data_IF_686383208803
#
_entry.id   IF_686383208803
#
_cell.length_a   1.000
_cell.length_b   1.000
_cell.length_c   1.000
_cell.angle_alpha   90.00
_cell.angle_beta   90.00
_cell.angle_gamma   90.00
#
_symmetry.space_group_name_H-M   'P 1'
#
loop_
_entity.id
_entity.type
_entity.pdbx_description
1 polymer ?
#
# COMPACT_ATOMS: atom_id res chain seq x y z
N UNK A 1 -19.25 23.29 9.42
CA UNK A 1 -18.66 22.66 9.96
C UNK A 1 -17.71 23.22 11.21
N UNK A 2 -16.57 24.15 10.61
CA UNK A 2 -15.34 24.87 11.61
C UNK A 2 -16.13 25.71 12.62
N UNK A 3 -17.53 26.27 12.76
CA UNK A 3 -17.90 27.21 13.11
C UNK A 3 -18.82 26.30 14.34
N UNK A 4 -19.18 25.16 13.92
CA UNK A 4 -20.74 24.48 14.80
C UNK A 4 -19.74 23.33 15.85
N UNK A 5 -18.88 22.82 15.23
CA UNK A 5 -17.56 21.27 16.07
C UNK A 5 -17.04 22.17 16.89
N UNK A 6 -17.00 21.33 17.97
CA UNK A 6 -15.95 22.10 19.21
C UNK A 6 -14.78 20.64 19.11
N UNK A 7 -13.81 21.45 18.75
CA UNK A 7 -12.33 21.00 18.65
C UNK A 7 -11.59 20.58 19.86
N UNK A 8 -10.55 19.60 19.96
CA UNK A 8 -9.90 19.05 21.09
C UNK A 8 -9.22 19.67 21.59
N UNK A 9 -8.48 20.04 20.38
CA UNK A 9 -6.88 20.60 20.09
C UNK A 9 -6.89 22.07 19.59
N UNK A 10 -5.53 22.93 19.91
CA UNK A 10 -5.05 24.03 19.76
C UNK A 10 -4.20 24.43 19.25
N UNK A 11 -3.33 25.06 18.46
CA UNK A 11 -2.12 25.43 17.76
C UNK A 11 -2.10 24.33 16.47
N UNK A 12 -0.81 23.77 16.89
CA UNK A 12 -0.02 22.73 15.61
C UNK A 12 -1.11 21.51 15.70
N UNK A 13 -1.82 20.89 16.60
CA UNK A 13 -2.53 19.91 17.13
C UNK A 13 -3.74 19.93 16.36
N UNK A 14 -4.58 21.14 16.27
CA UNK A 14 -6.01 22.08 15.86
C UNK A 14 -5.69 21.30 13.89
N UNK A 15 -4.84 21.89 13.45
CA UNK A 15 -4.29 21.91 11.74
C UNK A 15 -4.51 20.44 11.29
N UNK A 16 -4.00 19.46 12.19
CA UNK A 16 -4.85 17.75 12.19
C UNK A 16 -5.51 17.41 12.19
N UNK A 17 -6.07 17.91 13.36
CA UNK A 17 -6.89 17.35 14.10
C UNK A 17 -8.65 17.80 13.22
N UNK A 18 -8.73 19.08 12.94
CA UNK A 18 -10.06 19.88 11.53
C UNK A 18 -9.21 19.28 10.22
N UNK A 19 -8.36 18.71 9.96
CA UNK A 19 -8.24 18.33 8.45
C UNK A 19 -8.46 16.63 8.83
N UNK A 20 -8.87 15.90 9.77
CA UNK A 20 -9.19 14.67 10.23
C UNK A 20 -10.17 14.36 10.16
N UNK A 21 -11.37 15.11 11.21
CA UNK A 21 -12.40 15.51 11.24
C UNK A 21 -13.44 16.05 10.11
N UNK A 22 -12.58 17.24 9.29
CA UNK A 22 -13.39 17.58 7.98
C UNK A 22 -13.68 16.10 7.17
N UNK A 23 -12.41 15.34 6.69
CA UNK A 23 -12.53 14.20 5.92
C UNK A 23 -13.64 13.19 6.36
N UNK A 24 -13.89 13.46 8.20
CA UNK A 24 -14.96 12.47 8.49
C UNK A 24 -16.40 13.21 8.33
N UNK A 25 -16.54 14.19 8.31
CA UNK A 25 -17.58 15.04 8.14
C UNK A 25 -17.64 15.34 6.77
N UNK A 26 -17.13 14.02 5.70
CA UNK A 26 -17.32 14.68 4.67
C UNK A 26 -16.82 15.91 3.69
N UNK A 27 -15.90 16.90 3.94
CA UNK A 27 -15.17 17.36 3.18
C UNK A 27 -14.40 17.10 2.42
N UNK A 28 -14.13 17.49 0.78
CA UNK A 28 -13.33 16.89 -0.20
C UNK A 28 -11.71 17.46 0.69
N UNK A 29 -10.35 16.87 0.57
CA UNK A 29 -9.27 17.49 0.72
C UNK A 29 -8.88 17.68 -0.44
N UNK A 30 -8.25 18.29 -1.09
CA UNK A 30 -7.63 18.93 -1.93
C UNK A 30 -6.04 19.16 -1.51
N UNK A 31 -5.18 18.37 -2.89
CA UNK A 31 -3.95 19.23 -2.23
C UNK A 31 -3.84 20.02 -3.12
N UNK A 32 -3.00 20.91 -3.01
CA UNK A 32 -2.96 22.12 -3.67
C UNK A 32 -0.83 22.85 -3.40
N UNK A 33 -0.46 22.91 -4.23
CA UNK A 33 0.91 23.33 -4.35
C UNK A 33 1.11 24.77 -3.72
N UNK A 34 1.64 24.59 -2.23
CA UNK A 34 1.59 25.71 -1.72
C UNK A 34 3.73 26.35 -2.24
N UNK A 35 3.63 27.51 -1.69
CA UNK A 35 5.08 27.76 -1.96
C UNK A 35 5.17 28.35 -0.68
N UNK A 36 6.50 27.31 -0.04
CA UNK A 36 6.72 27.51 1.36
C UNK A 36 8.39 28.05 1.80
N UNK A 37 8.20 29.14 1.86
CA UNK A 37 9.55 29.87 2.47
C UNK A 37 10.71 29.85 4.01
N UNK A 38 11.31 28.80 3.80
CA UNK A 38 11.81 28.77 5.29
C UNK A 38 13.22 29.62 5.39
N UNK A 39 13.12 30.19 6.59
CA UNK A 39 14.07 31.67 6.36
C UNK A 39 15.15 30.88 6.91
N UNK A 40 16.16 31.48 6.91
CA UNK A 40 18.11 31.08 7.29
C UNK A 40 17.73 30.71 8.83
N UNK A 41 18.77 30.31 9.97
CA UNK A 41 18.71 29.29 10.87
C UNK A 41 18.66 30.51 11.83
N UNK A 42 19.39 32.23 11.39
CA UNK A 42 19.90 32.73 12.13
C UNK A 42 18.12 33.72 12.50
N UNK A 43 17.00 33.86 11.58
CA UNK A 43 16.26 34.12 11.38
C UNK A 43 14.63 33.35 11.85
N UNK A 44 15.39 32.49 12.20
CA UNK A 44 14.16 31.34 12.40
C UNK A 44 13.70 30.90 13.74
N UNK A 45 12.74 31.96 13.86
CA UNK A 45 11.91 31.79 15.77
C UNK A 45 10.82 30.17 15.23
N UNK A 46 11.05 29.27 16.09
CA UNK A 46 10.64 28.28 16.34
C UNK A 46 9.71 28.39 17.64
N UNK A 47 8.28 28.61 17.68
CA UNK A 47 7.25 29.23 18.48
C UNK A 47 6.96 27.26 19.23
N UNK A 48 7.60 26.04 18.56
CA UNK A 48 7.92 24.90 18.72
C UNK A 48 7.96 24.06 20.05
N UNK A 49 7.42 24.08 21.40
CA UNK A 49 7.61 23.05 22.61
C UNK A 49 8.15 21.51 22.25
N UNK A 50 8.87 21.57 21.92
CA UNK A 50 9.94 19.70 21.82
C UNK A 50 9.32 19.01 22.55
N UNK A 51 8.87 19.26 23.80
CA UNK A 51 8.56 17.94 24.78
C UNK A 51 7.00 17.97 24.70
N UNK A 52 6.36 19.16 25.33
CA UNK A 52 5.01 19.57 25.44
C UNK A 52 3.99 19.18 24.01
N UNK A 53 4.79 19.42 23.38
CA UNK A 53 3.75 19.73 21.57
C UNK A 53 4.21 18.43 21.09
N UNK A 54 5.17 17.29 20.96
CA UNK A 54 5.08 16.57 20.60
C UNK A 54 4.21 15.63 21.85
N UNK A 55 4.09 16.00 22.97
CA UNK A 55 3.06 14.83 24.09
C UNK A 55 1.65 15.20 23.47
N UNK A 56 1.22 16.27 22.85
CA UNK A 56 -0.06 16.72 22.55
C UNK A 56 0.13 16.02 21.20
N UNK A 57 0.81 16.11 20.37
CA UNK A 57 0.84 15.37 18.77
C UNK A 57 0.26 13.93 19.11
N UNK A 58 1.03 13.25 20.18
CA UNK A 58 1.18 11.53 20.41
C UNK A 58 -0.46 11.42 20.75
N UNK A 59 -0.74 12.22 21.75
CA UNK A 59 -2.22 11.76 22.37
C UNK A 59 -3.01 12.16 21.33
N UNK A 60 -3.34 12.79 20.96
CA UNK A 60 -4.35 13.17 19.52
C UNK A 60 -4.15 12.22 18.58
N UNK A 61 -2.85 11.66 18.22
CA UNK A 61 -3.18 11.01 16.64
C UNK A 61 -3.19 9.35 17.23
N UNK A 62 -2.73 9.14 18.76
CA UNK A 62 -3.22 7.92 19.68
C UNK A 62 -5.02 7.99 19.32
N UNK A 63 -5.78 9.24 20.14
CA UNK A 63 -7.16 9.32 19.72
C UNK A 63 -7.70 9.33 18.40
N UNK A 64 -7.61 9.54 17.50
CA UNK A 64 -7.91 9.95 16.07
C UNK A 64 -7.77 8.84 15.47
N UNK A 65 -5.91 7.84 15.83
CA UNK A 65 -6.04 6.43 15.11
C UNK A 65 -7.62 5.96 16.12
N UNK A 66 -7.20 5.49 17.48
CA UNK A 66 -8.19 4.36 18.17
C UNK A 66 -9.28 4.49 17.67
N UNK A 67 -9.77 6.05 17.38
CA UNK A 67 -11.23 6.39 17.33
C UNK A 67 -11.74 6.21 15.30
N UNK A 68 -10.68 5.90 14.32
CA UNK A 68 -10.78 5.50 13.23
C UNK A 68 -10.69 3.96 13.16
N UNK A 69 -9.84 3.28 13.89
CA UNK A 69 -10.33 1.66 13.71
C UNK A 69 -11.55 1.69 14.72
N UNK A 70 -12.26 1.58 15.54
CA UNK A 70 -13.65 1.63 15.98
C UNK A 70 -14.61 1.95 14.67
N UNK A 71 -15.50 0.67 14.37
CA UNK A 71 -16.44 0.80 13.24
C UNK A 71 -17.72 1.39 13.35
N UNK A 72 -17.37 2.47 14.14
CA UNK A 72 -18.59 3.61 14.32
C UNK A 72 -18.77 4.40 13.80
N UNK A 73 -19.83 4.44 12.69
CA UNK A 73 -19.74 5.64 11.62
C UNK A 73 -19.68 7.14 12.07
N UNK A 74 -18.80 7.65 11.77
CA UNK A 74 -18.91 9.04 11.52
C UNK A 74 -20.21 10.12 10.96
N UNK A 75 -20.04 11.06 11.73
CA UNK A 75 -21.09 12.39 11.28
C UNK A 75 -20.66 12.87 10.23
N UNK A 76 -21.66 12.14 8.97
CA UNK A 76 -21.30 13.28 7.94
C UNK A 76 -22.47 14.37 7.77
N UNK A 77 -21.98 15.58 7.21
CA UNK A 77 -22.39 16.29 7.33
C UNK A 77 -22.31 16.97 5.95
N UNK A 78 -21.44 16.74 5.40
CA UNK A 78 -21.33 17.53 3.63
C UNK A 78 -21.90 15.92 2.78
N UNK A 79 -22.47 15.98 1.73
CA UNK A 79 -22.64 15.27 0.66
C UNK A 79 -21.47 15.21 -0.25
N UNK A 80 -20.97 14.30 -0.05
CA UNK A 80 -19.65 14.76 -1.20
C UNK A 80 -20.03 14.04 -2.81
N UNK A 81 -20.25 14.85 -3.06
CA UNK A 81 -20.67 14.60 -5.03
C UNK A 81 -19.87 13.36 -5.23
N UNK A 82 -20.79 12.82 -5.94
CA UNK A 82 -20.34 11.38 -6.44
C UNK A 82 -18.94 11.68 -7.39
N UNK A 83 -18.13 11.22 -6.49
CA UNK A 83 -16.85 10.73 -7.20
C UNK A 83 -15.15 11.44 -6.13
N UNK A 84 -15.88 11.89 -4.41
CA UNK A 84 -14.74 12.31 -3.96
C UNK A 84 -14.73 10.92 -2.86
N UNK A 85 -13.81 10.01 -3.05
CA UNK A 85 -12.73 9.16 -2.47
C UNK A 85 -13.99 7.93 -0.93
N UNK A 86 -14.65 7.54 -1.63
CA UNK A 86 -15.49 6.59 -0.93
C UNK A 86 -13.39 5.46 -0.18
N UNK A 87 -12.94 6.28 0.39
CA UNK A 87 -12.23 5.24 0.87
C UNK A 87 -13.03 4.26 1.61
N UNK A 88 -12.65 2.52 0.97
CA UNK A 88 -13.46 1.42 0.77
C UNK A 88 -13.42 0.91 2.56
N UNK A 89 -14.37 0.79 3.08
CA UNK A 89 -14.32 0.12 4.16
C UNK A 89 -13.32 -0.61 4.81
N UNK A 90 -12.65 -0.86 5.41
CA UNK A 90 -11.62 -1.57 6.06
C UNK A 90 -12.15 -3.00 6.30
N UNK A 91 -13.49 -3.18 6.33
CA UNK A 91 -14.38 -4.22 6.59
C UNK A 91 -14.51 -5.16 5.06
N UNK A 92 -13.83 -4.28 3.65
CA UNK A 92 -13.82 -4.46 2.64
C UNK A 92 -12.57 -4.92 2.02
N UNK A 93 -11.44 -5.49 2.52
CA UNK A 93 -10.33 -5.95 1.86
C UNK A 93 -9.35 -5.91 0.66
N UNK A 94 -10.43 -6.47 -0.06
CA UNK A 94 -10.42 -6.43 -1.93
C UNK A 94 -10.60 -5.15 -2.57
N UNK A 95 -11.45 -4.74 -1.90
CA UNK A 95 -11.33 -3.06 -2.33
C UNK A 95 -10.46 -1.92 -1.70
N UNK A 96 -10.14 -2.23 -0.82
CA UNK A 96 -9.18 -1.39 -0.09
C UNK A 96 -7.69 -1.59 -0.89
N UNK A 97 -7.36 -3.20 -0.92
CA UNK A 97 -6.52 -3.31 -1.73
C UNK A 97 -6.26 -3.20 -3.04
N UNK A 98 -7.70 -3.07 -3.65
CA UNK A 98 -8.34 -2.31 -5.30
C UNK A 98 -7.81 -0.80 -5.38
N UNK A 99 -8.76 -0.41 -4.10
CA UNK A 99 -8.29 1.19 -3.93
C UNK A 99 -6.06 1.60 -3.76
N UNK A 100 -5.77 1.12 -3.21
CA UNK A 100 -4.45 0.68 -2.87
C UNK A 100 -3.56 0.64 -3.91
N UNK A 101 -3.83 -0.09 -5.02
CA UNK A 101 -3.52 -0.76 -6.38
C UNK A 101 -3.79 0.36 -7.12
N UNK A 102 -4.73 1.18 -6.99
CA UNK A 102 -4.49 2.24 -7.91
C UNK A 102 -3.60 3.46 -7.38
N UNK A 103 -2.95 3.81 -6.44
CA UNK A 103 -1.67 4.40 -6.67
C UNK A 103 -0.85 4.35 -7.49
N UNK A 104 -1.10 5.09 -8.82
CA UNK A 104 -0.28 5.16 -9.84
C UNK A 104 1.51 4.30 -10.08
N UNK A 105 1.08 2.75 -10.14
CA UNK A 105 1.97 1.91 -10.18
C UNK A 105 1.83 0.75 -11.40
N UNK A 106 2.81 1.40 -12.41
CA UNK A 106 2.62 0.66 -13.41
C UNK A 106 2.39 -1.12 -13.38
N UNK A 107 1.72 -2.11 -14.77
CA UNK A 107 1.97 -3.30 -14.20
C UNK A 107 2.99 -3.50 -14.08
N UNK A 108 4.23 -3.04 -14.52
CA UNK A 108 5.45 -3.82 -14.14
C UNK A 108 6.21 -3.75 -13.25
N UNK A 109 5.76 -2.60 -12.64
CA UNK A 109 6.29 -2.05 -11.04
C UNK A 109 5.36 -3.38 -10.11
N UNK A 110 3.94 -3.48 -10.21
CA UNK A 110 3.19 -4.49 -9.64
C UNK A 110 3.65 -5.50 -9.67
N UNK A 111 3.83 -6.04 -10.85
CA UNK A 111 4.80 -7.39 -10.98
C UNK A 111 5.64 -7.72 -10.34
N UNK A 112 6.87 -6.56 -10.46
CA UNK A 112 7.86 -6.62 -9.58
C UNK A 112 8.00 -6.34 -8.06
N UNK A 113 6.99 -5.60 -7.42
CA UNK A 113 6.90 -6.01 -6.40
C UNK A 113 6.48 -7.00 -5.53
N UNK A 114 5.03 -8.22 -6.27
CA UNK A 114 5.36 -9.66 -6.04
C UNK A 114 6.01 -10.39 -6.00
N UNK A 115 6.75 -9.98 -7.31
CA UNK A 115 7.94 -11.20 -7.15
C UNK A 115 8.99 -10.97 -6.00
N UNK A 116 9.54 -9.70 -5.62
CA UNK A 116 10.48 -9.44 -4.64
C UNK A 116 9.75 -9.71 -2.86
N UNK A 117 8.73 -9.92 -2.49
CA UNK A 117 7.24 -10.36 -2.09
C UNK A 117 7.54 -11.60 -1.85
N UNK A 118 7.29 -12.36 -3.25
CA UNK A 118 7.45 -13.67 -2.95
C UNK A 118 8.63 -14.64 -2.65
N UNK A 119 9.62 -14.00 -3.33
CA UNK A 119 11.28 -14.67 -3.47
C UNK A 119 11.76 -14.29 -1.60
N UNK A 120 11.90 -12.96 -1.17
CA UNK A 120 11.95 -12.41 0.25
C UNK A 120 11.80 -13.39 1.36
N UNK A 121 9.82 -13.73 0.83
CA UNK A 121 8.68 -14.08 2.43
C UNK A 121 9.34 -15.72 2.14
N UNK A 122 9.43 -16.32 0.96
CA UNK A 122 9.95 -18.09 0.96
C UNK A 122 11.69 -18.24 1.57
N UNK A 123 11.84 -17.40 1.73
CA UNK A 123 13.39 -17.18 2.67
C UNK A 123 13.30 -17.43 4.30
N UNK A 124 14.32 -17.92 4.96
CA UNK A 124 14.15 -18.40 5.95
C UNK A 124 15.04 -16.94 7.05
N UNK A 125 14.43 -16.34 6.89
CA UNK A 125 14.72 -14.82 7.34
C UNK A 125 13.80 -14.21 7.98
N UNK A 126 12.85 -15.55 9.45
CA UNK A 126 11.72 -15.32 9.94
C UNK A 126 11.55 -13.62 11.03
N UNK A 127 12.32 -13.31 11.65
CA UNK A 127 12.64 -11.95 12.34
C UNK A 127 12.77 -11.10 11.69
N UNK A 128 13.24 -10.85 10.39
CA UNK A 128 13.69 -9.86 9.45
C UNK A 128 13.25 -9.54 8.01
N UNK A 129 11.81 -10.51 7.68
CA UNK A 129 11.80 -11.28 6.52
C UNK A 129 10.52 -9.89 6.01
N UNK A 130 9.85 -9.04 6.92
CA UNK A 130 8.99 -7.79 6.62
C UNK A 130 10.19 -6.60 6.70
N UNK A 131 10.86 -6.13 7.43
CA UNK A 131 12.35 -5.56 6.99
C UNK A 131 12.82 -5.58 5.89
N UNK A 132 13.41 -7.02 6.01
CA UNK A 132 14.00 -7.15 4.05
C UNK A 132 13.06 -6.65 3.08
N UNK A 133 11.93 -6.95 3.30
CA UNK A 133 10.78 -6.61 2.10
C UNK A 133 10.79 -4.94 1.86
N UNK A 134 10.37 -4.32 3.09
CA UNK A 134 10.51 -2.87 2.71
C UNK A 134 11.50 -2.54 2.56
N UNK A 135 12.69 -2.46 2.82
CA UNK A 135 14.19 -2.12 2.89
C UNK A 135 14.59 -2.55 1.59
N UNK A 136 14.25 -3.55 0.36
CA UNK A 136 14.42 -4.00 -0.81
C UNK A 136 12.91 -2.99 -1.65
N UNK A 137 11.96 -3.23 -1.15
CA UNK A 137 10.34 -2.14 -1.93
C UNK A 137 11.19 -0.87 -2.14
N UNK A 138 11.81 -0.14 -0.58
CA UNK A 138 11.86 0.80 -0.97
C UNK A 138 13.47 1.48 -1.88
N UNK A 139 14.27 0.44 -1.70
CA UNK A 139 15.25 0.92 -2.96
C UNK A 139 15.13 0.74 -4.06
N UNK A 140 13.81 -0.30 -4.52
CA UNK A 140 13.59 -0.41 -5.59
C UNK A 140 12.40 0.31 -5.90
N UNK A 141 12.07 1.71 -5.40
CA UNK A 141 10.60 2.35 -5.80
C UNK A 141 9.62 1.64 -5.94
N UNK A 142 9.28 0.13 -5.40
CA UNK A 142 8.60 -0.61 -5.58
C UNK A 142 7.09 -0.32 -4.55
N UNK A 143 5.70 -0.68 -4.59
CA UNK A 143 5.15 -0.58 -4.14
C UNK A 143 5.02 -2.05 -2.92
N UNK A 144 4.97 -1.41 -1.37
CA UNK A 144 5.91 -1.65 -0.45
C UNK A 144 4.35 -3.04 0.09
N UNK A 145 3.39 -2.07 -0.27
CA UNK A 145 2.04 -3.05 0.29
C UNK A 145 1.76 -4.26 -0.64
N UNK A 146 1.75 -3.88 -1.84
CA UNK A 146 1.84 -5.55 -2.78
C UNK A 146 2.81 -6.86 -2.32
N UNK A 147 4.25 -6.26 -2.22
CA UNK A 147 5.20 -6.91 -1.93
C UNK A 147 5.37 -7.27 -0.60
N UNK A 148 4.44 -6.69 0.75
CA UNK A 148 4.09 -7.20 1.93
C UNK A 148 3.35 -8.15 2.04
N UNK A 149 1.72 -7.86 0.98
CA UNK A 149 0.64 -8.80 1.03
C UNK A 149 0.98 -9.68 0.42
N UNK A 150 2.04 -10.21 -0.99
CA UNK A 150 2.65 -10.79 -1.51
C UNK A 150 3.22 -12.04 -0.14
N UNK A 151 4.27 -11.57 0.51
CA UNK A 151 5.25 -12.40 1.12
C UNK A 151 3.94 -13.03 2.23
N UNK A 152 2.83 -12.37 2.42
CA UNK A 152 1.75 -13.04 3.44
C UNK A 152 1.11 -14.34 2.90
N UNK A 153 1.37 -14.89 1.86
CA UNK A 153 1.25 -15.98 0.83
C UNK A 153 1.80 -16.96 0.94
N UNK A 154 3.38 -16.28 1.16
CA UNK A 154 4.12 -17.30 1.80
C UNK A 154 4.86 -17.78 3.12
N UNK A 155 3.71 -17.61 4.02
CA UNK A 155 3.86 -17.45 5.46
C UNK A 155 3.29 -18.41 5.89
N UNK A 156 2.07 -18.81 4.67
CA UNK A 156 1.44 -20.71 4.75
C UNK A 156 2.37 -21.66 4.89
N UNK A 157 2.46 -22.78 5.47
CA UNK A 157 3.28 -23.72 5.54
C UNK A 157 3.62 -24.71 4.69
N UNK A 158 2.79 -24.48 3.77
CA UNK A 158 3.20 -25.43 2.31
C UNK A 158 4.33 -24.89 1.53
N UNK A 159 4.44 -23.39 1.63
CA UNK A 159 5.81 -22.78 1.30
C UNK A 159 7.40 -23.17 1.36
N UNK A 160 7.01 -22.91 3.00
CA UNK A 160 8.33 -23.68 3.61
C UNK A 160 8.83 -24.57 3.69
N UNK A 161 7.54 -25.68 3.63
CA UNK A 161 7.71 -27.44 3.48
C UNK A 161 8.07 -27.82 1.93
N UNK A 162 7.52 -26.81 0.76
CA UNK A 162 8.21 -27.16 -0.37
C UNK A 162 10.02 -26.72 -0.52
N UNK A 163 10.24 -25.67 0.04
CA UNK A 163 11.62 -25.18 0.04
C UNK A 163 12.36 -26.32 1.04
N UNK A 164 11.58 -26.74 2.09
CA UNK A 164 12.77 -27.64 2.54
C UNK A 164 13.08 -29.30 1.82
N UNK A 165 11.65 -29.71 1.35
CA UNK A 165 11.68 -30.74 0.66
C UNK A 165 12.74 -30.83 -0.30
N UNK A 166 12.28 -29.52 -1.16
CA UNK A 166 13.75 -29.26 -2.59
C UNK A 166 14.98 -28.93 -2.35
N UNK A 167 15.07 -28.50 -0.98
CA UNK A 167 16.41 -28.36 -0.46
C UNK A 167 17.03 -29.23 0.05
N UNK A 168 16.18 -30.75 0.88
CA UNK A 168 16.83 -31.99 0.65
C UNK A 168 17.19 -32.60 -0.19
N UNK A 169 16.53 -32.61 -1.46
CA UNK A 169 16.84 -33.53 -2.43
C UNK A 169 17.75 -32.52 -3.25
N UNK A 170 18.40 -31.58 -3.16
CA UNK A 170 19.49 -30.73 -3.75
C UNK A 170 20.37 -31.38 -2.76
N UNK A 171 20.83 -31.94 -1.36
CA UNK A 171 21.82 -31.88 -0.39
C UNK A 171 21.59 -33.34 -0.44
N UNK A 172 20.78 -34.44 -0.68
CA UNK A 172 20.96 -35.92 -0.62
C UNK A 172 20.14 -36.37 -1.63
N UNK A 173 20.21 -36.25 -2.52
CA UNK A 173 19.62 -36.81 -4.22
C UNK A 173 18.16 -37.58 -3.76
N UNK A 174 17.72 -37.42 -2.55
CA UNK A 174 16.39 -38.33 -2.25
C UNK A 174 15.15 -37.42 -1.43
N UNK A 175 14.23 -37.63 -2.25
CA UNK A 175 12.73 -36.99 -1.60
C UNK A 175 12.67 -37.48 -0.21
N UNK A 176 12.42 -36.46 0.83
CA UNK A 176 12.31 -36.90 2.02
C UNK A 176 10.55 -37.26 2.28
N UNK A 177 10.55 -38.81 2.54
CA UNK A 177 9.23 -39.35 2.73
C UNK A 177 8.95 -39.46 4.47
N UNK A 178 9.08 -38.83 5.51
CA UNK A 178 9.00 -39.13 6.47
C UNK A 178 8.28 -38.12 6.93
N UNK A 179 7.26 -37.60 6.60
CA UNK A 179 6.14 -36.45 7.06
C UNK A 179 5.44 -36.48 8.51
N UNK A 180 6.33 -36.28 9.47
CA UNK A 180 6.00 -36.69 10.95
C UNK A 180 5.98 -35.18 11.70
N UNK A 181 4.57 -34.87 12.06
CA UNK A 181 4.42 -33.51 12.05
C UNK A 181 5.10 -32.71 13.63
N UNK A 182 6.01 -34.02 14.14
CA UNK A 182 6.88 -33.26 15.57
C UNK A 182 8.02 -33.11 15.24
N UNK A 183 8.92 -33.96 14.22
CA UNK A 183 10.05 -33.40 13.61
C UNK A 183 9.72 -32.58 12.34
N UNK A 184 8.22 -32.09 12.06
CA UNK A 184 8.39 -30.58 11.28
C UNK A 184 8.56 -29.46 11.99
N UNK A 185 7.84 -29.32 13.38
CA UNK A 185 7.93 -28.03 14.06
C UNK A 185 9.16 -28.04 14.80
N UNK A 186 10.28 -29.43 15.78
CA UNK A 186 11.02 -29.60 16.24
C UNK A 186 11.97 -29.24 15.91
N UNK A 187 12.01 -29.60 14.54
CA UNK A 187 13.69 -29.52 13.72
C UNK A 187 13.87 -28.51 12.78
N UNK A 188 12.57 -27.47 12.50
CA UNK A 188 12.85 -26.69 11.30
C UNK A 188 13.50 -25.92 11.43
N UNK A 189 14.34 -25.55 12.59
CA UNK A 189 15.55 -24.56 13.00
C UNK A 189 17.14 -25.54 12.83
N UNK A 190 16.85 -26.84 12.54
CA UNK A 190 18.26 -27.25 12.16
C UNK A 190 18.19 -27.40 10.66
N UNK A 191 17.06 -27.22 10.11
CA UNK A 191 16.58 -27.58 8.24
C UNK A 191 16.91 -26.02 8.11
N UNK A 192 17.38 -25.30 8.72
CA UNK A 192 17.74 -24.06 7.77
C UNK A 192 18.21 -23.89 6.80
N UNK A 193 19.34 -24.77 6.25
CA UNK A 193 20.46 -24.96 5.55
C UNK A 193 19.62 -25.48 4.49
N UNK A 194 18.70 -26.40 4.61
CA UNK A 194 18.15 -27.09 3.36
C UNK A 194 16.86 -25.91 3.08
N UNK A 195 16.35 -25.17 4.04
CA UNK A 195 15.20 -24.33 4.04
C UNK A 195 15.67 -23.00 2.78
N UNK A 196 17.17 -23.11 3.61
CA UNK A 196 17.84 -21.89 2.23
C UNK A 196 17.88 -22.20 0.76
N UNK A 197 18.26 -23.65 0.75
CA UNK A 197 18.83 -23.56 -0.72
C UNK A 197 17.75 -24.14 -1.77
N UNK A 198 16.37 -24.63 -1.20
CA UNK A 198 15.50 -24.75 -1.66
C UNK A 198 14.53 -23.57 -2.05
N UNK A 199 14.86 -22.05 -0.96
CA UNK A 199 13.74 -21.23 -1.17
C UNK A 199 14.40 -20.10 -2.21
N UNK A 200 16.19 -20.55 -2.26
CA UNK A 200 17.28 -19.84 -2.95
C UNK A 200 16.71 -20.38 -4.93
N UNK A 201 16.01 -21.55 -5.18
CA UNK A 201 15.48 -22.15 -6.50
C UNK A 201 14.09 -21.95 -6.49
N UNK A 202 13.22 -22.35 -5.34
CA UNK A 202 11.65 -22.14 -5.31
C UNK A 202 11.27 -20.76 -5.04
N UNK A 203 11.97 -20.14 -4.68
CA UNK A 203 11.34 -18.88 -4.30
C UNK A 203 11.43 -17.77 -5.52
N UNK A 204 12.36 -17.78 -6.08
CA UNK A 204 12.22 -17.37 -7.91
C UNK A 204 11.18 -17.62 -8.79
N UNK A 205 11.06 -19.22 -8.38
CA UNK A 205 10.26 -19.37 -9.96
C UNK A 205 8.85 -19.46 -8.89
N UNK A 206 8.51 -19.59 -7.90
CA UNK A 206 6.88 -18.87 -7.61
C UNK A 206 6.99 -17.75 -7.72
N UNK A 207 7.70 -16.35 -7.64
CA UNK A 207 7.81 -15.12 -7.55
C UNK A 207 7.63 -14.89 -8.95
N UNK A 208 8.39 -15.85 -9.51
CA UNK A 208 7.98 -15.33 -11.31
C UNK A 208 6.54 -15.47 -11.77
N UNK A 209 5.94 -16.67 -11.53
CA UNK A 209 4.80 -16.68 -11.79
C UNK A 209 3.55 -16.27 -11.14
N UNK A 210 3.91 -16.47 -9.61
CA UNK A 210 3.22 -14.72 -9.40
C UNK A 210 3.48 -13.03 -9.53
N UNK A 211 4.62 -12.91 -10.29
CA UNK A 211 4.68 -11.34 -11.06
C UNK A 211 3.72 -12.03 -12.46
N UNK A 212 4.08 -12.90 -12.82
CA UNK A 212 3.63 -13.34 -14.45
C UNK A 212 1.67 -12.82 -14.23
N UNK A 213 1.46 -13.97 -13.54
CA UNK A 213 -0.04 -13.77 -12.79
C UNK A 213 -0.42 -12.45 -12.55
N UNK A 214 0.29 -11.47 -11.82
CA UNK A 214 -0.48 -10.35 -11.60
C UNK A 214 -0.20 -8.96 -12.83
N UNK A 215 1.03 -9.07 -13.61
CA UNK A 215 0.91 -9.18 -14.78
C UNK A 215 -0.34 -9.02 -15.62
N UNK A 216 -0.23 -10.30 -16.10
CA UNK A 216 -1.54 -10.98 -16.17
C UNK A 216 -3.01 -10.02 -16.53
N UNK A 217 -3.36 -10.57 -15.06
CA UNK A 217 -4.62 -9.84 -14.45
C UNK A 217 -5.03 -8.76 -14.24
N UNK A 218 -3.69 -7.70 -14.15
CA UNK A 218 -3.67 -5.91 -14.31
C UNK A 218 -3.85 -5.93 -15.46
N UNK A 219 -3.11 -5.97 -16.45
CA UNK A 219 -3.35 -5.45 -17.96
C UNK A 219 -4.41 -6.32 -18.45
N UNK A 220 -5.11 -7.04 -18.25
CA UNK A 220 -6.92 -7.81 -18.16
C UNK A 220 -7.88 -7.01 -17.54
N UNK A 221 -7.34 -6.57 -16.63
CA UNK A 221 -8.48 -5.70 -16.13
C UNK A 221 -8.84 -4.05 -16.50
N UNK A 222 -7.56 -3.87 -16.75
CA UNK A 222 -6.82 -2.65 -17.59
C UNK A 222 -7.67 -2.03 -19.15
N UNK A 223 -7.06 -3.05 -20.16
CA UNK A 223 -7.84 -3.77 -21.17
C UNK A 223 -9.33 -3.23 -20.73
N UNK A 224 -10.28 -3.96 -20.03
CA UNK A 224 -11.13 -3.77 -19.71
C UNK A 224 -11.87 -2.43 -19.40
N UNK A 225 -11.61 -1.88 -18.52
CA UNK A 225 -11.84 -0.39 -17.80
C UNK A 225 -11.52 0.67 -19.24
N UNK A 226 -10.61 0.43 -20.60
CA UNK A 226 -10.21 0.63 -21.49
C UNK A 226 -11.28 0.74 -22.84
N UNK A 227 -11.41 -0.03 -22.43
CA UNK A 227 -12.70 -0.72 -23.84
C UNK A 227 -14.26 0.06 -22.99
N UNK A 228 -14.36 0.62 -22.36
CA UNK A 228 -16.08 1.13 -21.41
C UNK A 228 -16.15 2.69 -21.42
N UNK A 229 -15.48 3.11 -22.49
CA UNK A 229 -15.59 4.52 -22.50
C UNK A 229 -16.49 4.71 -23.40
N UNK A 230 -17.58 5.18 -24.06
CA UNK A 230 -18.62 5.22 -24.65
C UNK A 230 -17.76 6.32 -26.26
N UNK A 231 -17.96 5.70 -26.77
CA UNK A 231 -17.21 6.24 -28.54
C UNK A 231 -18.31 8.11 -28.48
N UNK A 232 -17.38 8.76 -27.57
CA UNK A 232 -17.73 10.48 -28.01
C UNK A 232 -17.29 10.21 -29.36
N UNK A 233 -18.54 10.12 -30.53
CA UNK A 233 -18.07 10.72 -31.81
C UNK A 233 -18.07 12.65 -32.16
N UNK A 234 -16.89 12.58 -32.31
CA UNK A 234 -16.39 14.00 -32.57
C UNK A 234 -16.91 14.79 -33.91
N UNK A 235 -17.13 15.74 -34.13
CA UNK A 235 -17.49 16.46 -35.25
C UNK A 235 -18.58 17.05 -35.38
N UNK A 236 -18.78 18.57 -35.31
CA UNK A 236 -19.13 19.80 -36.08
C UNK A 236 -18.60 20.66 -35.31
N UNK A 237 -17.70 21.40 -35.00
CA UNK A 237 -17.30 22.89 -35.11
C UNK A 237 -17.46 23.87 -36.28
N UNK A 238 -18.02 23.59 -36.66
CA UNK A 238 -18.78 24.94 -37.54
C UNK A 238 -17.70 26.29 -37.54
N UNK A 239 -16.32 26.47 -38.26
CA UNK A 239 -15.54 27.46 -38.87
C UNK A 239 -16.92 28.94 -38.45
N UNK A 240 -17.33 29.23 -38.05
CA UNK A 240 -17.65 31.31 -38.40
C UNK A 240 -16.12 31.74 -38.19
N UNK A 241 -15.76 32.10 -39.17
CA UNK A 241 -14.10 33.08 -39.54
C UNK A 241 -15.08 34.33 -39.45
N UNK A 242 -14.95 35.53 -38.55
CA UNK A 242 -15.21 36.92 -38.74
C UNK A 242 -14.53 37.25 -40.01
N UNK A 243 -14.94 37.73 -40.98
CA UNK A 243 -14.21 38.70 -42.29
C UNK A 243 -14.80 39.76 -41.80
N UNK A 244 -13.56 40.67 -41.48
CA UNK A 244 -13.12 42.05 -42.01
C UNK A 244 -14.92 43.35 -42.26
N UNK A 245 -13.74 44.33 -41.04
CA UNK A 245 -14.23 45.92 -41.24
C UNK A 245 -13.74 46.17 -42.68
N UNK A 246 -14.52 46.64 -43.31
CA UNK A 246 -14.23 48.07 -44.22
C UNK A 246 -15.50 48.54 -45.24
N UNK A 247 -15.70 49.78 -45.08
CA UNK A 247 -16.52 50.58 -45.83
C UNK A 247 -17.76 50.66 -45.07
#
# INVERSE_FOLDING_TARGET
>A
FLENSRFLSRRYTFEIEVLVRGSWAGLPLLSTPVSVYYPPGDERVSHFHKLKDNLRLSLLHTFLVTRSLIPWPHRRLFISGAGADQMPSIFRPASYLKALSREHSSAGQLAAAVWVGIFLGALPIIPFGTAAIVYACHRLHLNKLAAFGASNVCAAPFVPLLCIELGHYLLYGRFWYEFNRHTLLEEIHHRLWEWLLGSLLLGPLLGAAGALLTYALVRYFRRRQGGSAPAAEGGEIKKAGAANPAE
#
